data_IF_323826292109
#
_entry.id   IF_323826292109
#
_cell.length_a   1.000
_cell.length_b   1.000
_cell.length_c   1.000
_cell.angle_alpha   90.00
_cell.angle_beta   90.00
_cell.angle_gamma   90.00
#
_symmetry.space_group_name_H-M   'P 1'
#
loop_
_entity.id
_entity.type
_entity.pdbx_description
1 polymer ?
#
# COMPACT_ATOMS: atom_id res chain seq x y z
N UNK A 1 8.92 14.20 -4.24
CA UNK A 1 8.08 13.06 -3.48
C UNK A 1 7.35 13.52 -2.26
N UNK A 2 6.61 12.42 -1.92
CA UNK A 2 5.42 13.43 -1.04
C UNK A 2 5.16 12.00 -0.34
N UNK A 3 5.11 12.29 0.91
CA UNK A 3 4.97 11.17 1.90
C UNK A 3 3.84 10.95 2.91
N UNK A 4 3.15 9.98 2.56
CA UNK A 4 1.73 10.00 2.85
C UNK A 4 1.52 9.05 4.17
N UNK A 5 1.29 9.62 5.53
CA UNK A 5 1.53 8.29 6.65
C UNK A 5 0.06 8.22 7.28
N UNK A 6 -0.14 7.03 7.11
CA UNK A 6 -1.28 6.00 7.35
C UNK A 6 -2.69 7.45 7.11
N UNK A 7 -2.41 7.42 5.70
CA UNK A 7 -3.49 8.50 4.93
C UNK A 7 -5.22 7.65 5.25
N UNK A 8 -5.36 6.40 5.32
CA UNK A 8 -6.74 5.98 5.62
C UNK A 8 -6.99 5.81 6.96
N UNK A 9 -6.39 5.55 7.95
CA UNK A 9 -6.35 5.87 9.62
C UNK A 9 -7.74 6.49 9.80
N UNK A 10 -8.31 5.80 10.24
CA UNK A 10 -9.93 6.11 11.14
C UNK A 10 -11.28 6.69 10.07
N UNK A 11 -10.61 6.30 7.94
CA UNK A 11 -11.00 6.39 6.88
C UNK A 11 -12.45 4.71 6.76
N UNK A 12 -13.69 5.42 6.40
CA UNK A 12 -14.43 4.07 6.36
C UNK A 12 -13.68 3.46 4.62
N UNK A 13 -13.90 2.36 4.87
CA UNK A 13 -13.27 1.53 3.66
C UNK A 13 -13.97 2.52 1.82
N UNK A 14 -15.09 3.09 2.14
CA UNK A 14 -15.36 3.90 0.69
C UNK A 14 -14.36 4.71 0.48
N UNK A 15 -13.81 5.26 1.51
CA UNK A 15 -12.85 6.54 1.11
C UNK A 15 -11.62 6.25 0.35
N UNK A 16 -11.19 4.97 0.45
CA UNK A 16 -9.91 4.67 0.03
C UNK A 16 -9.94 5.05 -1.41
N UNK A 17 -11.11 4.60 -2.04
CA UNK A 17 -10.87 5.15 -3.54
C UNK A 17 -10.26 6.39 -3.60
N UNK A 18 -10.88 7.63 -3.15
CA UNK A 18 -10.09 8.66 -2.86
C UNK A 18 -8.98 9.21 -2.78
N UNK A 19 -8.65 8.67 -2.24
CA UNK A 19 -7.19 8.49 -1.62
C UNK A 19 -6.48 7.82 -3.31
N UNK A 20 -6.83 6.57 -3.48
CA UNK A 20 -6.25 6.12 -4.73
C UNK A 20 -6.40 7.44 -5.89
N UNK A 21 -7.36 7.91 -6.32
CA UNK A 21 -7.86 9.32 -7.07
C UNK A 21 -6.75 9.85 -7.32
N UNK A 22 -6.37 10.57 -6.04
CA UNK A 22 -5.70 11.58 -5.59
C UNK A 22 -4.02 11.20 -5.77
N UNK A 23 -3.56 10.25 -5.29
CA UNK A 23 -2.46 9.70 -5.62
C UNK A 23 -2.22 9.14 -6.90
N UNK A 24 -3.37 9.02 -7.61
CA UNK A 24 -3.11 8.69 -9.23
C UNK A 24 -2.52 9.69 -10.25
N UNK A 25 -3.73 11.19 -9.70
CA UNK A 25 -3.18 12.66 -10.25
C UNK A 25 -1.78 12.89 -10.02
N UNK A 26 -1.69 12.89 -8.32
CA UNK A 26 -0.01 12.98 -8.51
C UNK A 26 0.59 12.43 -8.97
N UNK A 27 1.08 11.17 -9.72
CA UNK A 27 1.37 10.45 -10.31
C UNK A 27 1.69 10.81 -11.67
N UNK A 28 0.56 10.74 -12.08
CA UNK A 28 0.35 11.69 -13.58
C UNK A 28 0.95 12.88 -13.48
N UNK A 29 1.41 13.67 -12.27
CA UNK A 29 1.71 15.16 -12.86
C UNK A 29 3.42 14.70 -12.48
N UNK A 30 3.71 13.23 -12.52
CA UNK A 30 5.30 13.14 -12.14
C UNK A 30 6.04 12.93 -11.24
N UNK A 31 4.89 12.93 -10.14
CA UNK A 31 5.48 13.58 -8.32
C UNK A 31 5.37 11.96 -8.18
N UNK A 32 6.41 11.44 -7.20
CA UNK A 32 6.41 9.85 -7.00
C UNK A 32 5.87 10.50 -5.05
N UNK A 33 5.16 9.12 -4.68
CA UNK A 33 4.43 8.92 -3.58
C UNK A 33 5.04 7.44 -2.30
N UNK A 34 5.48 7.77 -1.58
CA UNK A 34 5.51 7.01 -0.83
C UNK A 34 4.42 6.98 0.68
N UNK A 35 3.76 5.64 0.78
CA UNK A 35 2.62 5.68 1.11
C UNK A 35 3.06 4.84 2.35
N UNK A 36 2.64 5.07 3.53
CA UNK A 36 3.16 4.39 4.96
C UNK A 36 1.94 4.01 5.48
N UNK A 37 1.25 2.98 5.32
CA UNK A 37 -0.10 2.18 5.58
C UNK A 37 -0.29 0.53 6.32
N UNK A 38 -1.33 0.55 7.28
CA UNK A 38 -0.77 -0.55 8.22
C UNK A 38 -2.28 -1.45 7.04
N UNK A 39 -2.83 -1.22 6.94
CA UNK A 39 -4.35 -1.31 5.67
C UNK A 39 -3.62 -2.21 4.92
N UNK A 40 -3.64 -3.66 4.78
CA UNK A 40 -3.71 -4.21 3.58
C UNK A 40 -4.18 -3.81 2.27
N UNK A 41 -5.64 -4.12 2.61
CA UNK A 41 -7.02 -3.86 1.65
C UNK A 41 -6.66 -2.49 0.70
N UNK A 42 -5.61 -1.30 1.62
CA UNK A 42 -5.91 -0.60 1.36
C UNK A 42 -4.56 -0.10 0.15
N UNK A 43 -3.53 -0.79 0.76
CA UNK A 43 -2.25 -0.68 0.15
C UNK A 43 -2.19 -1.05 -1.44
N UNK A 44 -3.14 -2.46 -1.33
CA UNK A 44 -3.23 -3.21 -2.60
C UNK A 44 -3.67 -2.10 -3.38
N UNK A 45 -4.91 -1.96 -3.48
CA UNK A 45 -5.75 -0.79 -3.74
C UNK A 45 -5.21 0.77 -4.44
N UNK A 46 -4.12 1.19 -3.83
CA UNK A 46 -3.70 2.39 -4.32
C UNK A 46 -2.07 1.87 -4.70
N UNK A 47 -1.36 1.10 -4.28
CA UNK A 47 0.03 1.29 -4.90
C UNK A 47 0.84 0.55 -5.69
N UNK A 48 1.75 1.14 -6.26
CA UNK A 48 1.78 0.09 -7.31
C UNK A 48 2.91 -0.54 -7.08
N UNK A 49 3.97 -0.57 -5.83
CA UNK A 49 4.75 -1.37 -5.38
C UNK A 49 4.64 -1.23 -3.91
N UNK A 50 5.24 -2.41 -2.94
CA UNK A 50 4.89 -2.28 -2.19
C UNK A 50 6.44 -2.83 -1.47
N UNK A 51 6.88 -2.81 -0.25
CA UNK A 51 8.04 -3.05 0.68
C UNK A 51 7.18 -2.96 2.18
N UNK A 52 7.55 -4.63 2.69
CA UNK A 52 6.85 -4.50 3.82
C UNK A 52 8.12 -4.63 4.74
N UNK A 53 7.92 -4.12 5.94
CA UNK A 53 8.83 -3.73 6.90
C UNK A 53 8.77 -4.12 8.35
N UNK A 54 9.38 -4.85 9.01
CA UNK A 54 8.92 -5.83 9.98
C UNK A 54 10.64 -5.72 11.26
N UNK A 55 10.10 -5.36 12.09
CA UNK A 55 11.64 -5.49 13.47
C UNK A 55 12.59 -4.45 12.62
N UNK A 56 12.24 -3.56 12.25
CA UNK A 56 13.31 -1.98 11.94
C UNK A 56 13.78 -2.95 10.67
N UNK A 57 13.33 -4.14 9.54
CA UNK A 57 13.83 -4.79 8.63
C UNK A 57 13.11 -4.49 7.49
N UNK A 58 13.73 -3.89 6.66
CA UNK A 58 12.75 -4.41 5.33
C UNK A 58 13.42 -5.28 4.45
N UNK A 59 11.78 -5.56 4.41
CA UNK A 59 11.77 -6.99 3.00
C UNK A 59 12.03 -6.53 1.65
N UNK A 60 11.69 -7.80 1.08
CA UNK A 60 12.18 -7.34 -0.78
C UNK A 60 10.70 -6.90 -1.53
N UNK A 61 11.13 -5.53 -1.86
CA UNK A 61 10.04 -4.53 -3.01
C UNK A 61 9.70 -5.65 -3.77
N UNK A 62 8.45 -5.29 -4.05
CA UNK A 62 7.55 -6.17 -4.79
C UNK A 62 6.54 -5.40 -5.62
N UNK A 63 6.09 -5.78 -7.01
CA UNK A 63 4.77 -5.35 -7.60
C UNK A 63 3.36 -5.47 -6.94
N UNK A 64 2.50 -4.78 -6.81
CA UNK A 64 1.62 -4.76 -5.90
C UNK A 64 0.81 -5.76 -6.33
N UNK A 65 0.38 -5.71 -7.86
CA UNK A 65 -0.20 -7.43 -8.84
C UNK A 65 0.45 -8.34 -8.53
N UNK A 66 1.24 -8.54 -7.86
CA UNK A 66 1.73 -9.77 -7.78
C UNK A 66 1.66 -10.11 -6.00
N UNK A 67 0.74 -9.50 -5.32
CA UNK A 67 0.66 -10.03 -3.59
C UNK A 67 -1.40 -9.42 -4.39
N UNK A 68 -1.67 -9.21 -5.01
CA UNK A 68 -3.02 -9.86 -5.40
C UNK A 68 -3.87 -10.87 -6.67
N UNK A 69 -2.19 -11.04 -6.96
CA UNK A 69 -2.68 -12.27 -7.79
C UNK A 69 -2.15 -13.69 -7.15
N UNK A 70 -1.52 -13.32 -5.65
CA UNK A 70 -1.25 -14.72 -4.75
C UNK A 70 -1.53 -14.19 -3.26
N UNK A 71 -2.81 -14.81 -3.45
CA UNK A 71 -3.45 -15.10 -1.59
C UNK A 71 -2.14 -15.34 -0.61
N UNK A 72 -1.33 -16.38 -0.76
CA UNK A 72 -0.14 -17.16 -0.12
C UNK A 72 0.27 -16.47 0.00
N UNK A 73 1.07 -15.65 -1.26
CA UNK A 73 2.14 -14.95 -0.72
C UNK A 73 2.08 -13.80 0.12
N UNK A 74 0.58 -13.46 -0.44
CA UNK A 74 0.00 -11.86 1.32
C UNK A 74 0.32 -12.87 2.18
N UNK A 75 0.06 -13.73 2.44
CA UNK A 75 -0.35 -13.96 3.99
C UNK A 75 0.86 -14.40 4.76
N UNK A 76 2.16 -15.04 3.68
CA UNK A 76 3.69 -15.05 4.16
C UNK A 76 4.20 -13.68 4.73
N UNK A 77 4.44 -12.67 4.02
CA UNK A 77 4.48 -11.33 4.17
C UNK A 77 3.47 -11.05 5.97
N UNK A 78 2.31 -10.90 5.92
CA UNK A 78 1.36 -9.99 6.73
C UNK A 78 1.47 -11.10 8.16
N UNK A 79 1.44 -11.87 7.78
CA UNK A 79 1.17 -13.18 8.87
C UNK A 79 -0.43 -13.66 8.77
N UNK A 80 -0.11 -14.84 10.07
CA UNK A 80 -1.31 -15.53 9.59
C UNK A 80 -2.78 -15.09 10.40
N UNK A 81 -3.49 -14.45 10.24
CA UNK A 81 -5.01 -13.90 10.62
C UNK A 81 -4.21 -12.36 10.70
N UNK A 82 -4.08 -12.24 9.73
CA UNK A 82 -3.68 -10.99 8.99
C UNK A 82 -5.03 -10.27 8.20
#
# INVERSE_FOLDING_TARGET
>A
VILLDEPTEGLMPAMIGRIREVVSELRHQGVAVLLVEQRVDAVLEIADRVLFVENGSSLEAMPASRLRDDPDLLKRYVGVGA
#
